data_IF_225105365688
#
_entry.id   IF_225105365688
#
_cell.length_a   1.000
_cell.length_b   1.000
_cell.length_c   1.000
_cell.angle_alpha   90.00
_cell.angle_beta   90.00
_cell.angle_gamma   90.00
#
_symmetry.space_group_name_H-M   'P 1'
#
loop_
_entity.id
_entity.type
_entity.pdbx_description
1 polymer ?
#
# COMPACT_ATOMS: atom_id res chain seq x y z
N UNK A 1 4.16 -20.81 -14.29
CA UNK A 1 4.00 -20.21 -13.44
C UNK A 1 3.87 -21.23 -12.29
N UNK A 2 4.99 -21.18 -11.25
CA UNK A 2 4.90 -22.02 -10.10
C UNK A 2 3.87 -21.20 -8.74
N UNK A 3 2.65 -21.85 -8.82
CA UNK A 3 1.20 -21.47 -7.92
C UNK A 3 2.06 -21.29 -6.37
N UNK A 4 2.40 -22.27 -6.50
CA UNK A 4 3.64 -22.71 -4.70
C UNK A 4 4.08 -21.24 -4.39
N UNK A 5 4.87 -20.73 -5.47
CA UNK A 5 5.26 -19.20 -4.97
C UNK A 5 4.71 -18.44 -4.39
N UNK A 6 3.66 -17.94 -4.62
CA UNK A 6 2.26 -17.37 -4.69
C UNK A 6 1.73 -17.37 -2.63
N UNK A 7 2.13 -18.36 -2.30
CA UNK A 7 1.55 -17.85 -0.92
C UNK A 7 2.50 -17.71 0.07
N UNK A 8 3.94 -18.08 -0.01
CA UNK A 8 5.01 -17.81 0.95
C UNK A 8 5.68 -16.74 0.85
N UNK A 9 5.27 -15.94 -0.19
CA UNK A 9 5.74 -14.29 -0.38
C UNK A 9 4.87 -13.35 0.91
N UNK A 10 3.93 -13.73 1.14
CA UNK A 10 2.94 -13.09 1.66
C UNK A 10 3.07 -13.11 3.55
N UNK A 11 3.28 -13.82 3.77
CA UNK A 11 4.02 -14.66 5.04
C UNK A 11 4.49 -13.19 5.78
N UNK A 12 4.11 -13.44 7.13
CA UNK A 12 4.28 -11.98 7.44
C UNK A 12 6.12 -12.48 8.41
N UNK A 13 6.57 -13.41 7.82
CA UNK A 13 8.15 -13.11 8.81
C UNK A 13 9.16 -13.41 7.61
N UNK A 14 8.71 -13.98 6.18
CA UNK A 14 9.21 -13.81 4.95
C UNK A 14 9.19 -12.24 4.85
N UNK A 15 7.85 -11.05 4.91
CA UNK A 15 7.94 -10.41 4.54
C UNK A 15 9.05 -9.02 5.53
N UNK A 16 8.63 -9.63 6.58
CA UNK A 16 9.74 -9.29 7.46
C UNK A 16 10.89 -8.89 7.58
N UNK A 17 11.94 -10.07 7.25
CA UNK A 17 13.36 -10.33 6.65
C UNK A 17 13.61 -9.60 5.45
N UNK A 18 12.49 -9.27 4.48
CA UNK A 18 12.69 -8.15 3.79
C UNK A 18 12.89 -7.23 3.63
N UNK A 19 11.66 -6.48 4.30
CA UNK A 19 11.50 -5.35 4.61
C UNK A 19 12.66 -4.51 5.75
N UNK A 20 12.96 -5.05 6.83
CA UNK A 20 14.18 -4.83 7.71
C UNK A 20 14.99 -4.29 7.49
N UNK A 21 15.65 -4.73 6.26
CA UNK A 21 16.90 -3.96 5.95
C UNK A 21 16.71 -2.99 4.54
N UNK A 22 15.71 -2.95 4.04
CA UNK A 22 14.68 -1.57 3.28
C UNK A 22 15.07 -0.61 4.41
N UNK A 23 14.54 -0.37 5.48
CA UNK A 23 13.91 0.32 6.63
C UNK A 23 15.40 0.95 6.83
N UNK A 24 15.69 0.36 6.98
CA UNK A 24 17.33 1.01 7.63
C UNK A 24 18.59 1.27 6.36
N UNK A 25 18.52 0.77 5.27
CA UNK A 25 18.77 1.26 3.98
C UNK A 25 18.00 3.08 3.52
N UNK A 26 17.03 3.01 4.07
CA UNK A 26 16.04 4.60 4.01
C UNK A 26 16.13 5.29 4.52
N UNK A 27 16.92 4.73 5.81
CA UNK A 27 16.65 5.44 7.41
C UNK A 27 15.24 5.83 7.69
N UNK A 28 14.66 4.80 8.15
CA UNK A 28 13.06 4.91 7.83
C UNK A 28 12.79 4.65 9.35
N UNK A 29 12.51 5.82 10.29
CA UNK A 29 12.39 5.79 11.57
C UNK A 29 11.67 5.57 12.06
N UNK A 30 11.39 4.57 13.08
CA UNK A 30 9.73 4.21 13.88
C UNK A 30 9.08 5.21 14.51
N UNK A 31 8.06 5.31 13.77
CA UNK A 31 7.15 6.64 15.10
C UNK A 31 6.35 6.63 15.32
N UNK A 32 5.71 5.07 15.55
CA UNK A 32 4.62 4.80 16.48
C UNK A 32 3.39 4.70 15.27
N UNK A 33 3.18 4.94 14.41
CA UNK A 33 2.17 4.67 13.34
C UNK A 33 2.53 3.49 12.46
N UNK A 34 3.30 2.95 12.64
CA UNK A 34 3.16 1.27 11.34
C UNK A 34 4.89 1.63 11.20
N UNK A 35 5.51 0.78 10.23
CA UNK A 35 6.85 0.75 9.96
C UNK A 35 6.73 1.79 8.59
N UNK A 36 6.23 2.07 8.00
CA UNK A 36 6.12 2.63 7.08
C UNK A 36 5.03 3.89 7.11
N UNK A 37 4.84 5.44 7.20
CA UNK A 37 4.56 5.96 7.77
C UNK A 37 4.52 7.18 6.33
N UNK A 38 2.95 7.14 5.62
CA UNK A 38 2.73 8.12 4.33
C UNK A 38 2.00 9.08 4.64
N UNK A 39 2.78 10.54 4.85
CA UNK A 39 2.10 11.45 4.67
C UNK A 39 1.66 12.64 3.40
N UNK A 40 1.35 13.79 3.53
CA UNK A 40 1.88 14.72 2.47
C UNK A 40 2.63 15.00 2.34
N UNK A 41 4.22 14.70 2.88
CA UNK A 41 5.36 15.28 2.60
C UNK A 41 6.34 14.43 1.15
N UNK A 42 6.51 15.31 0.58
CA UNK A 42 7.29 14.38 -0.86
C UNK A 42 8.34 13.32 -0.67
N UNK A 43 8.90 13.74 0.48
CA UNK A 43 9.93 12.93 1.04
C UNK A 43 9.34 11.73 1.48
N UNK A 44 8.01 11.48 2.23
CA UNK A 44 7.72 9.86 2.64
C UNK A 44 6.69 9.30 1.63
N UNK A 45 6.58 10.05 0.98
CA UNK A 45 5.96 9.64 -0.40
C UNK A 45 6.73 8.54 -1.27
N UNK A 46 8.04 9.39 -1.69
CA UNK A 46 9.07 8.78 -2.17
C UNK A 46 10.06 8.00 -1.95
N UNK A 47 9.95 7.95 -0.26
CA UNK A 47 10.74 6.83 0.20
C UNK A 47 9.46 5.30 0.73
N UNK A 48 8.67 5.74 0.45
CA UNK A 48 7.36 4.46 0.99
C UNK A 48 7.29 3.85 -0.84
N UNK A 49 7.39 4.68 -1.58
CA UNK A 49 7.25 4.18 -3.29
C UNK A 49 8.53 3.09 -3.61
N UNK A 50 9.80 3.75 -3.07
CA UNK A 50 10.67 3.11 -3.52
C UNK A 50 11.16 1.91 -2.33
N UNK A 51 11.26 1.66 -1.41
CA UNK A 51 10.35 0.84 0.10
C UNK A 51 9.42 -0.36 -1.25
N UNK A 52 8.88 -0.03 -1.37
CA UNK A 52 7.37 -0.96 -2.06
C UNK A 52 8.22 -1.71 -3.27
N UNK A 53 8.80 -0.74 -4.15
CA UNK A 53 9.54 -1.01 -5.39
C UNK A 53 10.62 -2.39 -5.33
N UNK A 54 11.51 -2.03 -4.19
CA UNK A 54 12.88 -2.93 -4.24
C UNK A 54 11.80 -4.26 -3.21
N UNK A 55 11.34 -3.84 -2.33
CA UNK A 55 10.65 -5.59 -1.77
C UNK A 55 9.45 -6.30 -3.04
N UNK A 56 9.19 -5.57 -4.04
CA UNK A 56 8.89 -6.40 -4.84
C UNK A 56 9.15 -7.15 -5.74
N UNK A 57 10.76 -6.09 -6.09
CA UNK A 57 11.50 -6.93 -6.80
C UNK A 57 12.25 -7.96 -5.84
N UNK A 58 12.50 -7.78 -4.95
CA UNK A 58 13.01 -8.94 -3.93
C UNK A 58 12.36 -10.01 -3.66
N UNK A 59 11.24 -10.04 -3.77
CA UNK A 59 9.86 -10.87 -4.01
C UNK A 59 9.38 -11.58 -4.88
N UNK A 60 9.40 -10.89 -5.97
CA UNK A 60 9.59 -11.27 -7.52
C UNK A 60 7.81 -11.46 -7.54
N UNK A 61 6.76 -10.20 -6.86
CA UNK A 61 5.56 -9.87 -6.86
C UNK A 61 5.28 -8.49 -7.31
N UNK A 62 4.07 -8.22 -7.50
CA UNK A 62 3.19 -6.69 -7.60
C UNK A 62 3.89 -5.55 -6.90
N UNK A 63 3.83 -4.20 -6.90
CA UNK A 63 4.09 -3.46 -5.65
C UNK A 63 2.59 -3.19 -5.39
N UNK A 64 1.82 -3.49 -6.11
CA UNK A 64 0.12 -3.24 -5.71
C UNK A 64 -0.21 -4.47 -4.87
N UNK A 65 0.25 -5.72 -4.65
CA UNK A 65 0.33 -6.69 -4.09
C UNK A 65 0.88 -6.71 -2.60
N UNK A 66 2.58 -6.09 -2.67
CA UNK A 66 3.06 -6.07 -1.53
C UNK A 66 2.38 -4.94 -0.55
N UNK A 67 1.85 -3.48 -1.87
CA UNK A 67 1.31 -2.33 -0.74
C UNK A 67 0.35 -3.10 0.01
N UNK A 68 -0.85 -3.94 -0.46
CA UNK A 68 -1.51 -4.34 -0.08
C UNK A 68 -1.22 -5.13 1.42
N UNK A 69 -1.12 -6.08 0.79
CA UNK A 69 -0.38 -6.67 2.30
C UNK A 69 0.41 -5.85 3.50
N UNK A 70 1.57 -5.17 2.95
CA UNK A 70 1.69 -3.97 4.10
C UNK A 70 0.60 -3.53 4.85
N UNK A 71 -0.13 -3.08 3.95
CA UNK A 71 -1.62 -2.13 4.80
C UNK A 71 -2.23 -2.94 5.53
N UNK A 72 -2.56 -4.46 5.30
CA UNK A 72 -3.11 -5.30 6.24
C UNK A 72 -3.03 -5.43 7.37
N UNK A 73 -1.23 -6.17 7.24
CA UNK A 73 -0.31 -5.91 8.66
C UNK A 73 0.00 -4.71 9.33
N UNK A 74 -1.00 -3.86 8.90
CA UNK A 74 -0.80 -2.29 9.67
C UNK A 74 0.88 -2.07 9.65
N UNK A 75 1.49 -2.18 8.95
CA UNK A 75 3.13 -2.14 8.87
C UNK A 75 2.89 -0.67 7.22
N UNK A 76 2.18 -0.59 6.88
CA UNK A 76 2.08 0.65 5.70
C UNK A 76 0.82 1.25 6.05
N UNK A 77 0.94 2.81 6.51
CA UNK A 77 0.01 3.45 7.21
C UNK A 77 -0.18 4.29 6.09
N UNK A 78 -0.96 4.67 5.08
CA UNK A 78 -1.02 5.66 4.18
C UNK A 78 -2.24 6.77 4.54
N UNK A 79 -1.91 7.42 4.90
CA UNK A 79 -3.07 9.02 5.89
C UNK A 79 -3.86 9.67 4.89
N UNK A 80 -3.60 10.02 3.70
CA UNK A 80 -3.92 10.09 2.51
C UNK A 80 -4.91 9.43 1.91
N UNK A 81 -5.12 8.21 2.13
CA UNK A 81 -6.13 7.44 1.60
C UNK A 81 -7.26 7.12 2.34
N UNK A 82 -7.07 7.20 3.67
CA UNK A 82 -7.65 7.58 4.73
C UNK A 82 -8.64 9.19 4.77
N UNK A 83 -8.19 10.03 4.36
CA UNK A 83 -9.00 11.35 4.09
C UNK A 83 -10.09 10.62 2.79
N UNK A 84 -9.56 10.41 1.37
CA UNK A 84 -10.54 9.73 0.86
C UNK A 84 -12.02 9.06 1.10
N UNK A 85 -12.02 8.08 2.07
CA UNK A 85 -12.82 7.11 2.99
C UNK A 85 -14.01 8.29 3.44
N UNK A 86 -13.72 9.47 3.48
CA UNK A 86 -15.06 9.92 4.38
C UNK A 86 -15.86 11.15 3.30
N UNK A 87 -16.12 11.57 2.19
CA UNK A 87 -16.67 12.05 1.45
C UNK A 87 -18.04 11.25 1.10
N UNK A 88 -18.47 10.12 1.56
CA UNK A 88 -19.87 9.69 0.87
C UNK A 88 -20.90 9.43 1.72
N UNK A 89 -20.68 10.72 2.87
CA UNK A 89 -22.34 10.67 4.07
C UNK A 89 -22.74 11.56 3.90
N UNK A 90 -23.65 12.30 3.65
CA UNK A 90 -25.21 13.22 3.39
C UNK A 90 -24.92 13.52 2.29
N UNK A 91 -26.15 13.63 1.73
CA UNK A 91 -27.43 14.44 1.36
C UNK A 91 -28.44 13.28 0.86
N UNK A 92 -29.53 13.83 1.53
CA UNK A 92 -30.77 13.15 1.32
C UNK A 92 -31.49 14.10 0.47
N UNK A 93 -31.14 14.21 -0.52
CA UNK A 93 -31.82 15.11 -1.63
C UNK A 93 -32.56 14.87 -3.56
N UNK A 94 -33.06 14.13 -3.67
CA UNK A 94 -33.26 14.62 -5.19
C UNK A 94 -32.73 13.96 -6.07
N UNK A 95 -32.77 12.57 -7.21
CA UNK A 95 -32.96 12.77 -8.10
C UNK A 95 -32.31 11.47 -8.78
N UNK A 96 -32.77 9.75 -9.29
CA UNK A 96 -32.22 9.09 -9.66
C UNK A 96 -31.33 9.30 -11.15
N UNK A 97 -30.22 8.54 -11.41
CA UNK A 97 -29.89 8.51 -12.69
C UNK A 97 -29.12 7.20 -12.18
N UNK A 98 -28.79 5.91 -12.92
CA UNK A 98 -27.67 4.99 -13.11
C UNK A 98 -27.06 5.06 -14.00
N UNK A 99 -25.93 5.31 -14.26
CA UNK A 99 -25.32 4.94 -15.46
C UNK A 99 -24.34 3.71 -14.99
N UNK A 100 -24.31 3.24 -15.85
CA UNK A 100 -23.19 1.65 -15.71
C UNK A 100 -21.79 1.81 -15.99
N UNK A 101 -21.13 0.98 -15.38
CA UNK A 101 -20.26 0.29 -15.62
C UNK A 101 -18.50 1.23 -15.97
N UNK A 102 -17.63 1.31 -14.81
CA UNK A 102 -16.14 1.67 -15.08
C UNK A 102 -15.59 1.08 -13.96
N UNK A 103 -14.97 -0.12 -13.61
CA UNK A 103 -13.99 -0.86 -12.80
C UNK A 103 -12.42 -0.08 -13.52
N UNK A 104 -12.73 0.91 -12.69
CA UNK A 104 -11.39 1.87 -12.55
C UNK A 104 -10.48 1.51 -12.30
N UNK A 105 -9.46 0.10 -13.06
CA UNK A 105 -8.61 -0.19 -12.62
C UNK A 105 -7.40 1.00 -12.87
N UNK A 106 -6.97 1.20 -11.91
CA UNK A 106 -5.88 2.24 -12.07
C UNK A 106 -4.50 1.79 -12.07
N UNK A 107 -4.14 1.96 -13.07
CA UNK A 107 -2.89 1.54 -13.57
C UNK A 107 -1.60 2.52 -13.75
N UNK A 108 -0.53 2.33 -12.92
CA UNK A 108 0.60 3.56 -12.71
C UNK A 108 1.00 3.24 -13.86
N UNK A 109 1.83 4.19 -14.32
CA UNK A 109 2.79 4.40 -15.42
C UNK A 109 4.21 4.34 -14.40
#
# INVERSE_FOLDING_TARGET
MDESKIDQWSDEYVLNRHLTPLLEHYDVKWRGHGRLYVDYQRHNIETAQRIVTDLSIALGVSTSAVGFRLMQLNWLKDVRRASHASTHGSNPGTGWHVGHGTTRIVTFA
#
